data_IF_158943799068
#
_entry.id   IF_158943799068
#
_cell.length_a   1.000
_cell.length_b   1.000
_cell.length_c   1.000
_cell.angle_alpha   90.00
_cell.angle_beta   90.00
_cell.angle_gamma   90.00
#
_symmetry.space_group_name_H-M   'P 1'
#
loop_
_entity.id
_entity.type
_entity.pdbx_description
1 polymer ?
#
# COMPACT_ATOMS: atom_id res chain seq x y z
N UNK A 1 33.02 -7.16 67.22
CA UNK A 1 32.91 -5.99 66.34
C UNK A 1 31.76 -6.05 65.71
N UNK A 2 30.75 -5.43 65.98
CA UNK A 2 30.41 -3.74 66.06
C UNK A 2 30.74 -3.48 64.47
N UNK A 3 29.67 -2.63 63.74
CA UNK A 3 28.49 -2.45 64.15
C UNK A 3 27.52 -2.19 62.71
N UNK A 4 26.12 -1.95 63.20
CA UNK A 4 25.34 -0.93 62.11
C UNK A 4 24.83 -0.94 60.94
N UNK A 5 23.91 -1.15 59.97
CA UNK A 5 22.71 -0.73 60.42
C UNK A 5 21.72 -0.49 59.24
N UNK A 6 20.77 -0.68 59.16
CA UNK A 6 19.39 -0.12 58.84
C UNK A 6 19.25 0.86 57.70
N UNK A 7 18.40 0.80 56.57
CA UNK A 7 17.88 1.53 56.40
C UNK A 7 16.49 1.06 56.00
N UNK A 8 15.32 0.47 56.37
CA UNK A 8 14.05 0.20 55.57
C UNK A 8 13.10 2.02 55.52
N UNK A 9 12.10 1.61 54.52
CA UNK A 9 11.15 2.24 54.56
C UNK A 9 10.76 3.56 53.81
N UNK A 10 9.53 3.06 52.92
CA UNK A 10 8.55 4.14 52.29
C UNK A 10 8.63 3.73 50.79
N UNK A 11 7.86 3.30 49.92
CA UNK A 11 5.94 3.68 49.88
C UNK A 11 5.49 2.05 48.95
N UNK A 12 4.55 1.45 49.93
CA UNK A 12 3.48 0.77 49.17
C UNK A 12 2.67 1.78 49.09
N UNK A 13 1.66 1.51 47.94
CA UNK A 13 -0.02 1.63 47.30
C UNK A 13 0.08 2.78 46.97
N UNK A 14 -0.33 2.95 45.39
CA UNK A 14 -1.17 3.19 45.00
C UNK A 14 -2.04 2.63 43.39
N UNK A 15 -3.10 1.73 44.12
CA UNK A 15 -4.29 1.49 43.05
C UNK A 15 -3.87 0.42 41.25
N UNK A 16 -4.21 -0.75 41.56
CA UNK A 16 -5.43 -1.16 41.02
C UNK A 16 -5.59 -0.90 40.02
N UNK A 17 -5.94 -0.89 38.60
CA UNK A 17 -6.22 -1.12 37.81
C UNK A 17 -5.91 -1.50 36.42
N UNK A 18 -5.73 -3.17 36.83
CA UNK A 18 -5.60 -4.29 35.14
C UNK A 18 -5.99 -5.63 35.43
N UNK A 19 -7.42 -5.06 34.76
CA UNK A 19 -8.15 -6.14 35.02
C UNK A 19 -8.02 -6.76 33.57
N UNK A 20 -7.94 -8.11 33.87
CA UNK A 20 -7.76 -8.58 32.16
C UNK A 20 -8.31 -8.46 30.79
N UNK A 21 -8.08 -8.01 30.14
CA UNK A 21 -8.33 -8.29 28.79
C UNK A 21 -7.79 -9.59 28.29
N UNK A 22 -8.49 -10.52 28.36
CA UNK A 22 -8.42 -11.82 27.81
C UNK A 22 -9.90 -11.47 25.96
N UNK A 23 -8.80 -10.92 24.98
CA UNK A 23 -9.40 -11.17 24.15
C UNK A 23 -8.59 -11.89 23.11
N UNK A 24 -8.90 -13.06 22.55
CA UNK A 24 -8.08 -13.79 21.94
C UNK A 24 -7.59 -13.25 20.88
N UNK A 25 -6.46 -13.92 20.80
CA UNK A 25 -5.21 -14.31 19.48
C UNK A 25 -5.91 -15.02 18.55
N UNK A 26 -6.56 -14.67 17.05
CA UNK A 26 -6.83 -15.02 16.11
C UNK A 26 -6.66 -14.56 14.69
N UNK A 27 -5.23 -14.39 15.02
CA UNK A 27 -4.61 -14.34 13.21
C UNK A 27 -4.88 -15.88 12.94
N UNK A 28 -5.57 -15.92 12.09
CA UNK A 28 -5.09 -17.59 10.96
C UNK A 28 -4.24 -16.81 9.95
N UNK A 29 -3.27 -17.68 9.75
CA UNK A 29 -2.16 -17.66 9.07
C UNK A 29 -3.24 -18.31 7.50
N UNK A 30 -2.71 -17.58 6.65
CA UNK A 30 -3.38 -18.14 4.95
C UNK A 30 -2.83 -19.21 4.80
N UNK A 31 -4.57 -20.50 4.90
CA UNK A 31 -4.45 -22.05 4.89
C UNK A 31 -4.44 -21.48 3.10
N UNK A 32 -3.23 -22.57 2.58
CA UNK A 32 -3.52 -22.51 1.06
C UNK A 32 -3.95 -24.01 1.00
N UNK A 33 -5.63 -24.55 0.83
CA UNK A 33 -5.53 -25.52 0.11
C UNK A 33 -6.71 -25.44 -0.71
N UNK A 34 -6.82 -25.81 -1.96
CA UNK A 34 -7.63 -25.68 -2.99
C UNK A 34 -7.57 -27.23 -3.70
N UNK A 35 -8.47 -28.12 -3.61
CA UNK A 35 -9.18 -29.43 -4.16
C UNK A 35 -9.07 -29.19 -5.31
N UNK A 36 -8.63 -30.98 -5.74
CA UNK A 36 -8.25 -31.38 -7.38
C UNK A 36 -10.06 -31.72 -7.64
N UNK A 37 -10.15 -30.98 -8.86
CA UNK A 37 -11.59 -31.54 -9.55
C UNK A 37 -10.72 -31.92 -10.66
N UNK A 38 -10.58 -33.11 -11.33
CA UNK A 38 -10.58 -33.51 -12.55
C UNK A 38 -11.96 -33.66 -13.55
N UNK A 39 -11.36 -33.02 -14.97
CA UNK A 39 -12.58 -33.35 -15.61
C UNK A 39 -12.32 -33.09 -16.97
N UNK A 40 -12.23 -34.09 -17.95
CA UNK A 40 -11.55 -34.52 -19.33
C UNK A 40 -12.20 -34.25 -20.65
N UNK A 41 -12.01 -33.75 -21.47
CA UNK A 41 -12.62 -33.66 -22.55
C UNK A 41 -11.56 -32.66 -24.21
N UNK A 42 -11.66 -34.05 -25.12
CA UNK A 42 -11.22 -33.86 -26.29
C UNK A 42 -12.45 -33.32 -27.06
N UNK A 43 -12.55 -32.30 -28.06
CA UNK A 43 -11.16 -31.46 -29.13
C UNK A 43 -11.32 -31.01 -30.38
N UNK A 44 -10.67 -30.12 -30.83
CA UNK A 44 -10.71 -30.18 -32.36
C UNK A 44 -12.07 -29.07 -32.91
N UNK A 45 -12.20 -27.85 -33.71
CA UNK A 45 -10.75 -27.62 -34.47
C UNK A 45 -11.29 -25.87 -35.03
N UNK A 46 -10.41 -25.49 -35.19
CA UNK A 46 -10.50 -24.40 -36.21
C UNK A 46 -11.15 -22.76 -36.40
N UNK A 47 -10.96 -21.73 -36.39
CA UNK A 47 -10.22 -20.43 -36.93
C UNK A 47 -10.33 -19.45 -36.41
N UNK A 48 -9.47 -18.50 -36.54
CA UNK A 48 -8.84 -16.80 -36.45
C UNK A 48 -8.31 -17.04 -34.71
N UNK A 49 -7.00 -16.29 -35.06
CA UNK A 49 -5.60 -16.31 -34.60
C UNK A 49 -6.74 -15.22 -33.13
N UNK A 50 -6.23 -15.72 -31.65
CA UNK A 50 -5.98 -15.05 -30.56
C UNK A 50 -4.71 -14.38 -30.73
N UNK A 51 -4.12 -13.31 -30.61
CA UNK A 51 -3.05 -12.43 -29.66
C UNK A 51 -3.14 -13.64 -28.62
N UNK A 52 -1.87 -14.07 -28.18
CA UNK A 52 -1.81 -14.70 -26.98
C UNK A 52 -1.73 -13.61 -25.81
N UNK A 53 -3.01 -13.67 -25.07
CA UNK A 53 -2.64 -13.46 -23.37
C UNK A 53 -2.28 -14.57 -23.18
N UNK A 54 -0.90 -15.14 -23.07
CA UNK A 54 0.09 -15.53 -22.21
C UNK A 54 0.19 -14.85 -20.66
N UNK A 55 -1.06 -15.43 -19.65
CA UNK A 55 -0.77 -14.94 -18.67
C UNK A 55 -0.06 -15.77 -18.31
N UNK A 56 1.44 -15.76 -18.25
CA UNK A 56 2.91 -16.41 -18.13
C UNK A 56 2.87 -15.27 -16.40
N UNK A 57 2.40 -15.79 -15.17
CA UNK A 57 3.00 -15.24 -14.00
C UNK A 57 4.79 -15.54 -14.18
N UNK A 58 5.20 -15.04 -14.94
CA UNK A 58 6.73 -14.68 -15.19
C UNK A 58 6.71 -13.13 -14.49
N UNK A 59 7.83 -13.74 -13.35
CA UNK A 59 8.49 -12.40 -12.52
C UNK A 59 8.46 -11.76 -13.30
N UNK A 60 8.68 -10.55 -13.69
CA UNK A 60 9.26 -9.32 -15.03
C UNK A 60 10.36 -9.54 -14.02
N UNK A 61 11.27 -9.73 -15.29
CA UNK A 61 12.96 -9.14 -14.99
C UNK A 61 13.01 -7.58 -14.62
N UNK A 62 13.33 -7.42 -13.65
CA UNK A 62 13.51 -5.92 -12.77
C UNK A 62 15.02 -5.60 -13.14
N UNK A 63 15.13 -5.12 -13.98
CA UNK A 63 16.06 -3.98 -14.97
C UNK A 63 17.57 -3.26 -13.68
N UNK A 64 16.91 -2.71 -12.69
CA UNK A 64 17.85 -2.24 -11.76
C UNK A 64 17.75 -3.03 -10.60
N UNK A 65 17.23 -4.14 -9.74
CA UNK A 65 17.94 -5.25 -9.40
C UNK A 65 18.65 -5.96 -10.11
N UNK A 66 18.18 -6.50 -11.35
CA UNK A 66 19.89 -7.26 -11.51
C UNK A 66 20.83 -6.68 -11.98
N UNK A 67 20.97 -4.61 -12.39
CA UNK A 67 21.74 -4.49 -12.56
C UNK A 67 22.54 -4.41 -10.91
N UNK A 68 21.54 -4.21 -9.97
CA UNK A 68 22.33 -4.27 -8.16
C UNK A 68 22.41 -5.21 -7.14
N UNK A 69 22.00 -6.54 -8.42
CA UNK A 69 22.73 -7.99 -8.16
C UNK A 69 23.87 -7.99 -9.12
N UNK A 70 24.08 -7.72 -9.89
CA UNK A 70 25.79 -7.87 -11.14
C UNK A 70 26.34 -7.03 -10.34
N UNK A 71 26.05 -5.60 -9.72
CA UNK A 71 27.25 -5.23 -8.88
C UNK A 71 27.75 -5.42 -7.82
N UNK A 72 26.87 -6.59 -7.71
CA UNK A 72 26.48 -6.87 -6.08
C UNK A 72 26.95 -8.07 -5.77
N UNK A 73 26.91 -9.29 -6.69
CA UNK A 73 27.89 -10.39 -7.16
C UNK A 73 29.32 -10.67 -6.94
N UNK A 74 29.98 -9.88 -7.71
CA UNK A 74 31.66 -9.92 -7.40
C UNK A 74 32.21 -8.82 -5.81
N UNK A 75 31.43 -8.25 -5.03
CA UNK A 75 31.50 -8.26 -3.81
C UNK A 75 31.05 -9.07 -2.73
N UNK A 76 30.62 -10.00 -2.45
CA UNK A 76 30.09 -11.27 -2.39
C UNK A 76 31.66 -12.22 -1.62
N UNK A 77 31.92 -11.68 0.05
CA UNK A 77 32.86 -12.43 0.23
C UNK A 77 33.04 -14.15 0.25
N UNK A 78 33.60 -15.07 0.15
CA UNK A 78 33.61 -16.54 0.15
C UNK A 78 32.60 -17.15 1.21
N UNK A 79 32.89 -16.64 2.45
CA UNK A 79 32.04 -17.15 3.52
C UNK A 79 30.58 -16.56 3.07
N UNK A 80 30.17 -15.30 2.70
CA UNK A 80 28.64 -15.46 2.32
C UNK A 80 27.92 -16.34 1.13
N UNK A 81 28.95 -16.48 -0.22
CA UNK A 81 28.49 -17.70 -0.82
C UNK A 81 28.42 -19.01 -0.66
N UNK A 82 29.19 -19.36 0.05
CA UNK A 82 28.99 -20.78 1.09
C UNK A 82 27.72 -20.75 1.61
N UNK A 83 27.62 -19.65 2.33
CA UNK A 83 26.11 -19.56 3.58
C UNK A 83 25.02 -19.47 2.70
N UNK A 84 25.05 -18.92 1.55
CA UNK A 84 24.32 -19.03 0.52
C UNK A 84 23.42 -20.40 -0.46
N UNK A 85 24.76 -21.00 -0.61
CA UNK A 85 24.79 -22.40 -1.14
C UNK A 85 24.25 -23.19 -0.30
N UNK A 86 24.33 -23.23 1.38
CA UNK A 86 24.14 -23.74 2.41
C UNK A 86 22.34 -23.54 2.62
N UNK A 87 22.07 -22.57 2.57
CA UNK A 87 20.75 -22.59 2.61
C UNK A 87 19.65 -22.62 1.59
N UNK A 88 20.36 -22.92 0.47
CA UNK A 88 19.53 -22.77 -1.20
C UNK A 88 19.98 -24.91 -0.97
N UNK A 89 20.69 -25.62 -0.69
CA UNK A 89 20.56 -26.84 -0.74
C UNK A 89 20.25 -27.17 0.56
N UNK A 90 19.73 -26.58 1.73
CA UNK A 90 19.19 -27.43 2.43
C UNK A 90 17.29 -26.60 2.41
N UNK A 91 16.94 -25.79 1.40
CA UNK A 91 15.48 -25.29 1.42
C UNK A 91 15.73 -24.35 2.57
N UNK A 92 16.41 -23.85 3.12
CA UNK A 92 16.19 -22.96 4.54
C UNK A 92 14.88 -22.08 4.50
N UNK A 93 13.72 -22.35 5.51
CA UNK A 93 12.76 -21.31 5.43
C UNK A 93 13.28 -19.78 5.36
N UNK A 94 12.46 -18.98 4.42
CA UNK A 94 12.81 -17.86 4.29
C UNK A 94 13.06 -16.84 5.23
N UNK A 95 11.80 -17.16 6.48
CA UNK A 95 12.43 -16.39 7.47
C UNK A 95 13.31 -16.52 8.41
N UNK A 96 14.19 -17.26 8.34
CA UNK A 96 15.02 -18.19 8.94
C UNK A 96 16.44 -16.90 8.28
N UNK A 97 16.12 -17.56 7.27
CA UNK A 97 16.83 -16.75 6.54
C UNK A 97 17.48 -15.43 6.62
N UNK A 98 16.03 -14.62 6.57
CA UNK A 98 15.79 -12.88 6.68
C UNK A 98 16.35 -12.72 8.12
N UNK A 99 16.01 -13.75 9.24
CA UNK A 99 16.36 -13.22 10.42
C UNK A 99 17.80 -13.50 10.15
N UNK A 100 18.82 -14.61 10.25
CA UNK A 100 19.99 -14.60 9.76
C UNK A 100 20.69 -13.10 8.82
N UNK A 101 20.14 -13.06 7.82
CA UNK A 101 20.53 -12.05 7.19
C UNK A 101 20.74 -10.39 8.07
N UNK A 102 20.00 -10.69 9.15
CA UNK A 102 20.26 -9.05 9.80
C UNK A 102 20.14 -7.69 9.32
N UNK A 103 19.06 -7.54 8.47
CA UNK A 103 18.96 -6.63 7.67
C UNK A 103 18.63 -5.11 8.31
N UNK A 104 18.70 -5.26 9.72
CA UNK A 104 18.66 -4.04 10.69
C UNK A 104 17.13 -4.05 10.94
N UNK A 105 16.98 -3.32 12.44
CA UNK A 105 15.74 -3.57 13.32
C UNK A 105 14.33 -2.86 12.82
N UNK A 106 14.84 -1.55 11.63
CA UNK A 106 14.06 -0.70 11.53
C UNK A 106 13.76 -1.02 10.06
N UNK A 107 13.18 -0.20 9.34
CA UNK A 107 12.47 -0.38 7.86
C UNK A 107 13.47 0.94 7.19
N UNK A 108 14.01 1.90 7.81
CA UNK A 108 14.90 3.30 7.35
C UNK A 108 16.32 2.54 6.75
N UNK A 109 16.91 1.49 7.39
CA UNK A 109 17.70 0.86 7.05
C UNK A 109 17.95 -0.28 5.75
N UNK A 110 16.86 -1.06 5.63
CA UNK A 110 16.86 -1.96 4.75
C UNK A 110 17.27 -1.50 3.64
N UNK A 111 16.75 -0.30 2.97
CA UNK A 111 17.07 -0.47 1.48
C UNK A 111 18.37 0.08 0.88
N UNK A 112 19.41 0.20 1.82
CA UNK A 112 20.43 0.74 1.94
C UNK A 112 20.98 -0.64 2.61
N UNK A 113 20.60 -1.25 2.96
CA UNK A 113 21.46 -2.82 3.78
C UNK A 113 22.24 -2.93 2.53
N UNK A 114 23.49 -3.05 2.24
CA UNK A 114 24.34 -4.07 1.46
C UNK A 114 24.10 -5.38 1.23
N UNK A 115 22.82 -6.47 2.57
CA UNK A 115 22.93 -7.83 2.30
C UNK A 115 21.06 -7.79 2.00
N UNK A 116 20.70 -6.94 1.34
CA UNK A 116 18.94 -7.43 0.80
C UNK A 116 19.86 -7.40 -1.02
N UNK A 117 20.98 -7.30 -1.19
CA UNK A 117 20.99 -8.09 -2.43
C UNK A 117 21.23 -10.34 -2.00
N UNK A 118 21.61 -10.28 -0.94
CA UNK A 118 21.14 -11.31 -0.38
C UNK A 118 20.06 -12.45 -0.32
N UNK A 119 19.13 -11.42 0.20
CA UNK A 119 17.72 -12.19 0.26
C UNK A 119 16.96 -11.73 -1.27
N UNK A 120 17.33 -10.88 -2.38
CA UNK A 120 17.15 -10.89 -3.36
C UNK A 120 17.10 -12.54 -4.36
N UNK A 121 18.75 -12.53 -4.41
CA UNK A 121 19.01 -13.70 -5.21
C UNK A 121 18.55 -15.09 -4.40
N UNK A 122 18.66 -15.42 -3.39
CA UNK A 122 17.77 -16.23 -2.65
C UNK A 122 16.43 -16.41 -2.80
N UNK A 123 15.51 -15.52 -3.14
CA UNK A 123 14.03 -15.63 -3.33
C UNK A 123 13.86 -15.73 -5.16
N UNK A 124 15.23 -15.28 -6.07
CA UNK A 124 15.08 -15.47 -7.08
C UNK A 124 15.27 -17.00 -7.47
N UNK A 125 16.43 -17.53 -6.57
CA UNK A 125 16.98 -19.23 -6.65
C UNK A 125 16.26 -19.94 -6.12
N UNK A 126 15.06 -19.67 -5.42
CA UNK A 126 13.96 -20.16 -5.24
C UNK A 126 12.89 -20.43 -5.29
N UNK A 127 12.51 -19.04 -6.27
CA UNK A 127 11.32 -19.44 -7.44
C UNK A 127 11.66 -19.78 -8.73
N UNK A 128 12.83 -19.85 -9.09
CA UNK A 128 13.49 -20.99 -10.31
C UNK A 128 13.22 -22.59 -9.97
N UNK A 129 13.47 -23.27 -8.26
CA UNK A 129 13.16 -24.17 -8.14
C UNK A 129 11.93 -24.81 -7.50
N UNK A 130 10.89 -23.65 -7.87
CA UNK A 130 9.69 -24.22 -7.28
C UNK A 130 8.65 -24.07 -8.29
N UNK A 131 7.79 -25.04 -8.22
CA UNK A 131 6.62 -24.66 -8.85
C UNK A 131 5.54 -24.25 -8.40
N UNK A 132 5.32 -23.97 -7.14
CA UNK A 132 4.32 -22.99 -6.30
C UNK A 132 4.49 -21.43 -6.19
N UNK A 133 3.66 -21.02 -5.66
CA UNK A 133 3.23 -19.56 -5.67
C UNK A 133 4.78 -18.69 -5.28
N UNK A 134 5.07 -17.85 -6.38
CA UNK A 134 6.07 -17.07 -6.52
C UNK A 134 6.48 -16.07 -4.51
N UNK A 135 7.39 -16.29 -4.18
CA UNK A 135 7.49 -15.50 -2.82
C UNK A 135 8.04 -13.97 -3.71
N UNK A 136 7.76 -13.18 -3.63
CA UNK A 136 8.01 -12.02 -3.57
C UNK A 136 9.25 -10.86 -2.40
N UNK A 137 10.27 -10.07 -3.10
CA UNK A 137 10.65 -9.75 -2.09
C UNK A 137 10.10 -8.78 -1.04
N UNK A 138 9.05 -7.68 -1.34
CA UNK A 138 8.13 -6.97 -0.46
C UNK A 138 7.08 -8.14 0.06
N UNK A 139 6.97 -8.82 0.06
CA UNK A 139 5.57 -9.81 0.86
C UNK A 139 6.81 -10.63 2.22
N UNK A 140 8.21 -10.59 1.27
CA UNK A 140 9.12 -11.26 2.41
C UNK A 140 9.40 -9.82 3.95
N UNK A 141 9.49 -8.84 3.46
CA UNK A 141 9.63 -7.77 3.77
C UNK A 141 8.43 -7.12 4.99
N UNK A 142 7.94 -7.31 4.11
CA UNK A 142 6.40 -7.11 5.12
C UNK A 142 6.06 -7.99 6.01
N UNK A 143 6.49 -9.08 5.94
CA UNK A 143 6.34 -10.68 6.79
C UNK A 143 6.69 -10.00 8.21
N UNK A 144 8.33 -9.96 8.29
CA UNK A 144 9.20 -8.98 9.19
C UNK A 144 9.06 -7.72 9.89
N UNK A 145 8.62 -7.21 8.83
CA UNK A 145 8.80 -5.47 9.14
C UNK A 145 7.34 -4.62 9.31
N UNK A 146 6.32 -5.70 8.94
CA UNK A 146 4.76 -5.31 8.48
C UNK A 146 4.44 -4.51 7.19
N UNK A 147 3.34 -4.44 7.11
CA UNK A 147 2.70 -4.05 5.57
C UNK A 147 2.99 -2.57 5.61
N UNK A 148 2.40 -1.83 6.47
CA UNK A 148 1.88 -0.31 6.85
C UNK A 148 3.74 0.34 6.65
N UNK A 149 4.68 0.12 7.37
CA UNK A 149 6.17 0.13 7.38
C UNK A 149 6.87 -0.17 6.10
N UNK A 150 6.67 -0.80 5.75
CA UNK A 150 7.34 -1.33 4.64
C UNK A 150 6.82 -0.91 3.32
N UNK A 151 5.69 -0.05 3.38
CA UNK A 151 4.56 0.16 1.86
C UNK A 151 5.21 1.59 2.56
N UNK A 152 5.41 2.42 3.64
CA UNK A 152 5.45 3.40 3.88
C UNK A 152 7.20 3.81 3.45
N UNK A 153 8.08 2.86 3.84
CA UNK A 153 9.60 2.97 3.65
C UNK A 153 9.83 3.09 2.00
N UNK A 154 9.07 1.58 0.83
CA UNK A 154 9.17 1.85 -0.03
C UNK A 154 8.79 3.58 -0.90
N UNK A 155 7.59 4.07 -0.31
CA UNK A 155 7.14 5.11 -1.04
C UNK A 155 8.24 6.06 -1.13
N UNK A 156 8.72 6.31 0.36
CA UNK A 156 9.38 7.45 0.90
C UNK A 156 11.31 7.09 0.02
N UNK A 157 11.53 6.00 -0.39
CA UNK A 157 12.24 5.44 -0.95
C UNK A 157 12.96 5.90 -2.39
N UNK A 158 11.78 6.15 -3.18
CA UNK A 158 11.43 6.95 -4.39
C UNK A 158 12.41 8.19 -4.47
N UNK A 159 12.15 8.49 -3.31
CA UNK A 159 12.15 10.34 -4.13
C UNK A 159 13.24 10.88 -2.67
N UNK A 160 13.75 10.06 -1.97
CA UNK A 160 14.72 10.55 -0.75
C UNK A 160 16.22 11.30 -1.28
N UNK A 161 15.88 12.56 -1.08
CA UNK A 161 17.29 13.52 -1.52
C UNK A 161 18.30 13.06 -0.69
N UNK A 162 19.07 12.09 0.33
CA UNK A 162 19.83 11.57 0.69
C UNK A 162 20.14 10.08 0.15
N UNK A 163 19.35 9.24 -0.96
CA UNK A 163 19.39 8.08 -1.10
C UNK A 163 20.15 8.23 -2.36
N UNK A 164 20.82 7.22 -2.49
CA UNK A 164 21.60 6.39 -4.33
C UNK A 164 20.50 6.15 -5.00
N UNK A 165 20.86 6.77 -6.55
CA UNK A 165 19.43 5.89 -7.74
C UNK A 165 19.57 4.88 -7.44
N UNK A 166 20.69 3.81 -7.11
CA UNK A 166 20.60 2.75 -7.02
C UNK A 166 19.50 2.05 -5.96
N UNK A 167 19.38 3.00 -4.90
CA UNK A 167 17.71 3.32 -3.55
C UNK A 167 16.78 3.45 -3.75
N UNK A 168 17.04 4.35 -4.63
CA UNK A 168 15.41 5.05 -5.26
C UNK A 168 14.89 4.01 -6.58
N UNK A 169 15.76 3.57 -6.98
CA UNK A 169 15.58 2.51 -8.32
C UNK A 169 14.83 1.21 -7.68
N UNK A 170 15.73 0.71 -6.27
CA UNK A 170 15.33 -0.49 -5.62
C UNK A 170 13.83 -0.33 -5.20
N UNK A 171 13.65 0.57 -4.76
CA UNK A 171 12.49 1.07 -3.82
C UNK A 171 11.25 1.24 -5.03
N UNK A 172 11.20 1.75 -5.94
CA UNK A 172 10.63 1.64 -6.85
C UNK A 172 9.93 0.39 -7.28
N UNK A 173 11.05 -0.73 -7.47
CA UNK A 173 10.77 -1.97 -7.87
C UNK A 173 9.89 -2.67 -6.91
N UNK A 174 10.34 -2.63 -5.73
CA UNK A 174 9.87 -3.32 -4.54
C UNK A 174 8.23 -2.82 -4.71
N UNK A 175 8.04 -1.62 -4.88
CA UNK A 175 6.63 -0.94 -4.78
C UNK A 175 6.13 -1.84 -5.81
N UNK A 176 6.29 -1.85 -7.05
CA UNK A 176 5.82 -2.57 -8.09
C UNK A 176 5.48 -3.15 -7.94
N UNK A 177 6.74 -4.59 -6.66
CA UNK A 177 6.35 -5.66 -6.99
C UNK A 177 5.01 -5.81 -5.90
N UNK A 178 5.31 -4.74 -4.75
CA UNK A 178 4.10 -5.25 -3.64
C UNK A 178 2.88 -4.50 -4.89
N UNK A 179 2.79 -3.89 -5.66
CA UNK A 179 1.84 -3.79 -6.38
C UNK A 179 1.05 -4.69 -6.87
N UNK A 180 1.87 -5.17 -7.65
CA UNK A 180 1.57 -6.37 -8.26
C UNK A 180 0.79 -7.83 -7.78
N UNK A 181 1.93 -7.95 -6.49
CA UNK A 181 0.85 -9.27 -5.76
C UNK A 181 -0.36 -8.44 -5.24
N UNK A 182 -0.94 -7.61 -5.02
CA UNK A 182 -1.71 -7.18 -4.82
C UNK A 182 -2.93 -7.33 -5.14
N UNK A 183 -2.60 -6.99 -6.82
CA UNK A 183 -3.28 -6.99 -8.24
C UNK A 183 -3.51 -8.55 -8.78
N UNK A 184 -2.54 -9.57 -8.16
CA UNK A 184 -2.74 -10.86 -8.49
C UNK A 184 -3.63 -11.88 -7.19
N UNK A 185 -3.70 -11.09 -6.37
CA UNK A 185 -4.78 -11.17 -5.34
C UNK A 185 -5.98 -10.49 -5.16
N UNK A 186 -6.27 -10.14 -6.41
CA UNK A 186 -7.49 -9.44 -6.91
C UNK A 186 -8.03 -8.33 -5.81
N UNK A 187 -7.06 -7.87 -5.05
CA UNK A 187 -7.90 -6.85 -3.80
C UNK A 187 -7.68 -5.42 -4.69
N UNK A 188 -9.69 -4.96 -4.67
CA UNK A 188 -9.68 -3.92 -4.90
C UNK A 188 -9.23 -2.89 -3.90
N UNK A 189 -9.50 -1.53 -4.64
CA UNK A 189 -8.89 -0.28 -3.87
C UNK A 189 -9.45 0.00 -2.40
N UNK A 190 -10.36 -0.33 -2.65
CA UNK A 190 -10.99 -0.50 -1.00
C UNK A 190 -10.73 -1.30 0.07
N UNK A 191 -9.55 -2.64 -0.70
CA UNK A 191 -9.59 -3.69 0.33
C UNK A 191 -8.40 -3.20 0.33
N UNK A 192 -7.14 -2.83 -0.23
CA UNK A 192 -5.64 -2.20 -0.14
C UNK A 192 -5.96 -0.93 0.35
N UNK A 193 -6.62 -0.15 0.58
CA UNK A 193 -7.14 0.97 1.62
C UNK A 193 -7.01 0.66 3.02
N UNK A 194 -8.32 -0.26 3.20
CA UNK A 194 -8.28 -0.93 4.18
C UNK A 194 -7.32 -1.76 5.11
N UNK A 195 -6.29 -2.37 4.50
CA UNK A 195 -5.06 -3.06 4.50
C UNK A 195 -3.68 -2.30 5.10
N UNK A 196 -3.95 -1.11 4.35
CA UNK A 196 -2.82 -0.13 4.65
C UNK A 196 -3.43 0.88 5.89
N UNK A 197 -4.07 0.47 6.59
CA UNK A 197 -4.62 1.40 7.92
C UNK A 197 -4.62 2.79 7.84
N UNK A 198 -5.30 3.17 6.30
CA UNK A 198 -5.56 4.66 6.22
C UNK A 198 -6.77 5.09 6.61
N UNK A 199 -7.97 4.08 7.39
CA UNK A 199 -9.08 4.69 8.06
C UNK A 199 -8.87 4.27 9.40
N UNK A 200 -8.15 5.35 10.09
CA UNK A 200 -7.91 5.46 11.27
C UNK A 200 -8.78 6.70 12.14
N UNK A 201 -9.30 5.79 13.81
CA UNK A 201 -10.37 6.70 14.54
C UNK A 201 -9.47 8.00 14.53
N UNK A 202 -8.91 8.21 14.57
CA UNK A 202 -7.49 9.60 15.11
C UNK A 202 -7.50 10.70 13.84
N UNK A 203 -6.98 10.06 12.63
CA UNK A 203 -6.73 10.85 11.79
C UNK A 203 -6.80 10.11 10.75
N UNK A 204 -7.44 10.50 9.21
CA UNK A 204 -7.27 10.06 8.17
C UNK A 204 -5.96 10.45 7.51
N UNK A 205 -5.36 9.82 7.03
CA UNK A 205 -3.60 10.41 6.32
C UNK A 205 -4.24 10.46 4.94
N UNK A 206 -4.65 11.71 4.79
CA UNK A 206 -4.80 12.10 2.76
C UNK A 206 -3.41 12.48 2.88
N UNK A 207 -2.76 12.48 1.66
CA UNK A 207 -1.44 13.21 1.20
C UNK A 207 0.35 12.76 1.52
N UNK A 208 -0.70 11.87 2.66
CA UNK A 208 0.79 10.89 3.32
C UNK A 208 1.59 9.80 2.44
N UNK A 209 2.54 9.45 2.27
CA UNK A 209 3.38 8.38 1.80
C UNK A 209 2.29 6.88 1.62
N UNK A 210 2.04 6.55 2.87
CA UNK A 210 1.11 5.31 2.41
C UNK A 210 -0.12 5.63 1.52
N UNK A 211 -0.87 7.03 1.74
CA UNK A 211 -1.87 6.84 0.75
C UNK A 211 -1.13 7.45 -0.68
N UNK A 212 -0.10 7.98 -0.81
CA UNK A 212 0.36 7.98 -2.37
C UNK A 212 0.48 6.52 -2.19
N UNK A 213 1.03 5.92 -1.41
CA UNK A 213 1.68 4.35 -2.59
C UNK A 213 0.15 3.47 -2.72
N UNK A 214 -0.62 3.70 -2.08
CA UNK A 214 -2.46 3.37 -2.39
C UNK A 214 -2.70 3.95 -3.69
N UNK A 215 -2.43 5.05 -4.19
CA UNK A 215 -3.14 5.71 -5.23
C UNK A 215 -2.02 5.13 -6.23
N UNK A 216 -0.92 5.36 -5.91
CA UNK A 216 0.03 4.01 -6.81
C UNK A 216 -0.56 2.98 -7.63
N UNK A 217 -0.94 2.24 -6.21
CA UNK A 217 -1.74 1.30 -6.81
C UNK A 217 -3.11 0.95 -7.76
N UNK A 218 -3.78 2.18 -7.53
CA UNK A 218 -5.25 2.33 -7.95
C UNK A 218 -4.88 2.86 -9.32
N UNK A 219 -3.40 3.86 -9.45
CA UNK A 219 -3.17 4.47 -10.82
C UNK A 219 -2.57 2.91 -11.68
N UNK A 220 -2.17 1.86 -11.18
CA UNK A 220 -1.55 0.16 -11.46
C UNK A 220 -2.60 -0.13 -12.01
N UNK A 221 -3.66 -0.16 -11.66
CA UNK A 221 -5.06 -0.78 -11.81
C UNK A 221 -5.72 -0.28 -13.11
N UNK A 222 -5.53 0.61 -12.87
CA UNK A 222 -5.76 1.91 -14.30
C UNK A 222 -5.27 1.94 -15.52
N UNK A 223 -3.75 1.07 -15.48
CA UNK A 223 -3.13 1.35 -16.68
C UNK A 223 -2.35 2.38 -16.58
N UNK A 224 -2.20 3.28 -15.13
CA UNK A 224 -1.64 4.71 -15.52
C UNK A 224 -2.70 5.55 -16.32
N UNK A 225 -3.51 5.36 -16.11
CA UNK A 225 -5.02 6.63 -16.79
C UNK A 225 -5.29 7.73 -15.18
N UNK A 226 -5.43 8.71 -15.53
CA UNK A 226 -4.82 9.51 -14.38
C UNK A 226 -6.03 9.71 -14.21
N UNK A 227 -7.28 9.77 -15.20
CA UNK A 227 -8.34 10.44 -14.93
C UNK A 227 -9.54 9.08 -14.02
N UNK A 228 -9.56 7.94 -15.01
CA UNK A 228 -10.16 6.69 -14.59
C UNK A 228 -9.32 5.80 -13.24
N UNK A 229 -8.34 6.58 -12.80
CA UNK A 229 -7.30 6.28 -11.60
C UNK A 229 -8.31 7.42 -10.27
N UNK A 230 -7.95 8.32 -10.68
CA UNK A 230 -9.00 9.31 -10.02
C UNK A 230 -10.28 9.09 -9.53
N UNK A 231 -11.37 8.49 -10.39
CA UNK A 231 -12.57 8.13 -10.43
C UNK A 231 -12.56 6.85 -9.41
N UNK A 232 -11.75 6.04 -9.59
CA UNK A 232 -11.63 4.73 -8.81
C UNK A 232 -11.44 5.29 -7.50
N UNK A 233 -10.54 6.23 -7.07
CA UNK A 233 -10.23 6.61 -5.94
C UNK A 233 -11.33 7.22 -5.20
N UNK A 234 -12.16 8.16 -5.94
CA UNK A 234 -13.09 8.89 -5.41
C UNK A 234 -14.56 7.71 -4.85
N UNK A 235 -13.92 6.56 -5.77
CA UNK A 235 -15.66 5.41 -5.60
C UNK A 235 -14.77 4.49 -4.30
N UNK A 236 -13.63 4.46 -4.32
CA UNK A 236 -13.63 3.53 -2.90
C UNK A 236 -13.57 4.69 -2.11
N UNK A 237 -13.18 5.97 -1.91
CA UNK A 237 -13.30 6.74 -0.80
C UNK A 237 -15.32 6.75 -0.55
N UNK A 238 -15.85 6.76 -1.28
CA UNK A 238 -17.54 7.02 -1.09
C UNK A 238 -17.96 5.77 -0.20
N UNK A 239 -16.98 4.55 -1.26
CA UNK A 239 -17.49 2.86 -0.05
C UNK A 239 -17.55 3.11 1.06
N UNK A 240 -16.01 3.26 1.35
CA UNK A 240 -15.66 3.77 3.20
C UNK A 240 -16.08 4.61 3.30
N UNK A 241 -16.57 5.57 3.31
CA UNK A 241 -16.66 6.51 4.15
C UNK A 241 -18.46 7.47 3.97
N UNK A 242 -19.18 6.84 3.02
CA UNK A 242 -20.05 7.06 1.95
C UNK A 242 -19.95 8.71 1.16
N UNK A 243 -20.61 9.56 0.41
CA UNK A 243 -20.92 10.27 -0.32
C UNK A 243 -20.91 11.71 0.52
N UNK A 244 -20.84 11.87 1.54
CA UNK A 244 -21.18 13.15 2.45
C UNK A 244 -19.75 12.84 3.61
N UNK A 245 -19.27 11.90 3.63
CA UNK A 245 -17.80 11.16 4.70
C UNK A 245 -16.68 11.45 3.60
N UNK A 246 -16.78 11.11 2.52
CA UNK A 246 -15.67 11.36 1.72
C UNK A 246 -15.67 12.75 0.76
N UNK A 247 -16.36 13.55 1.33
CA UNK A 247 -16.87 15.00 0.66
C UNK A 247 -16.19 15.85 1.73
N UNK A 248 -15.72 15.73 3.13
CA UNK A 248 -15.64 16.07 4.17
C UNK A 248 -14.85 15.73 4.41
N UNK A 249 -13.42 14.33 4.22
CA UNK A 249 -12.70 14.30 3.87
C UNK A 249 -11.71 15.06 2.86
N UNK A 250 -12.14 15.16 1.59
CA UNK A 250 -11.43 15.51 1.09
C UNK A 250 -11.37 17.52 0.95
N UNK A 251 -12.63 17.77 1.86
CA UNK A 251 -12.71 18.91 1.89
C UNK A 251 -11.39 19.31 3.22
N UNK A 252 -11.29 18.84 4.44
CA UNK A 252 -10.44 18.98 5.51
C UNK A 252 -8.86 18.28 5.10
N UNK A 253 -8.59 17.50 4.09
CA UNK A 253 -7.49 17.64 3.54
C UNK A 253 -6.59 18.24 2.69
N UNK A 254 -7.33 19.61 2.21
CA UNK A 254 -6.77 20.67 1.37
C UNK A 254 -5.88 21.08 1.77
N UNK A 255 -5.49 21.31 2.99
CA UNK A 255 -4.20 21.99 3.93
C UNK A 255 -3.42 21.32 3.90
N UNK A 256 -3.37 19.54 3.76
CA UNK A 256 -2.43 19.10 3.64
C UNK A 256 -1.19 19.48 2.62
N UNK A 257 0.34 19.04 3.01
CA UNK A 257 1.39 18.82 2.13
C UNK A 257 0.72 17.47 1.32
N UNK A 258 0.47 18.01 0.00
CA UNK A 258 0.17 17.25 -1.36
C UNK A 258 1.12 17.45 -2.46
N UNK A 259 2.77 16.95 -2.33
CA UNK A 259 3.27 17.13 -3.50
C UNK A 259 3.10 16.92 -4.71
N UNK A 260 2.17 15.39 -5.09
CA UNK A 260 1.74 14.63 -6.33
C UNK A 260 0.56 15.58 -6.76
N UNK A 261 -0.26 16.67 -6.08
CA UNK A 261 -1.64 17.07 -6.03
C UNK A 261 -2.72 15.73 -6.19
N UNK A 262 -2.59 14.74 -5.27
CA UNK A 262 -3.74 13.29 -5.91
C UNK A 262 -4.91 13.82 -5.02
N UNK A 263 -5.09 14.68 -4.08
CA UNK A 263 -5.72 15.15 -3.41
C UNK A 263 -7.04 16.41 -4.17
N UNK A 264 -5.97 17.03 -4.55
CA UNK A 264 -6.54 18.22 -5.13
C UNK A 264 -7.45 17.92 -6.79
N UNK A 265 -6.17 16.53 -7.12
CA UNK A 265 -7.30 16.20 -8.45
C UNK A 265 -8.69 15.26 -7.76
N UNK A 266 -8.46 14.43 -6.98
CA UNK A 266 -9.94 14.30 -6.60
C UNK A 266 -10.80 15.08 -6.26
N UNK A 267 -10.48 16.10 -5.77
CA UNK A 267 -11.33 17.46 -5.39
C UNK A 267 -11.94 17.93 -6.40
N UNK A 268 -10.75 18.40 -7.76
CA UNK A 268 -11.18 18.53 -8.66
C UNK A 268 -12.36 18.02 -9.30
N UNK A 269 -12.24 16.46 -9.16
CA UNK A 269 -12.99 15.44 -10.50
C UNK A 269 -14.69 15.49 -9.82
N UNK A 270 -14.43 15.66 -8.65
CA UNK A 270 -15.74 15.73 -7.61
C UNK A 270 -16.49 16.87 -7.65
N UNK A 271 -16.08 17.90 -7.70
CA UNK A 271 -16.75 19.15 -7.98
C UNK A 271 -17.26 19.43 -9.59
N UNK A 272 -16.30 18.43 -10.90
CA UNK A 272 -16.79 18.71 -11.95
C UNK A 272 -18.18 17.55 -11.90
N UNK A 273 -18.00 16.28 -11.53
CA UNK A 273 -19.13 15.44 -11.55
C UNK A 273 -20.32 16.04 -10.80
N UNK A 274 -20.24 16.83 -9.74
CA UNK A 274 -21.38 16.94 -9.12
C UNK A 274 -22.04 18.37 -10.05
N UNK A 275 -21.49 19.23 -10.35
CA UNK A 275 -21.75 19.95 -11.51
C UNK A 275 -22.43 19.64 -13.01
N UNK A 276 -21.56 18.49 -13.33
CA UNK A 276 -22.42 17.84 -14.71
C UNK A 276 -23.62 17.70 -13.98
N UNK A 277 -24.15 16.47 -13.08
CA UNK A 277 -24.75 16.37 -12.46
C UNK A 277 -26.21 17.12 -11.90
N UNK A 278 -25.72 18.13 -12.33
CA UNK A 278 -26.88 19.66 -12.18
C UNK A 278 -26.80 19.72 -10.63
N UNK A 279 -26.11 19.47 -9.36
CA UNK A 279 -25.68 20.24 -8.43
C UNK A 279 -26.04 21.50 -8.06
N UNK A 280 -26.96 21.73 -7.10
CA UNK A 280 -27.01 23.13 -6.98
C UNK A 280 -27.41 23.55 -5.09
N UNK A 281 -27.58 24.42 -5.13
CA UNK A 281 -27.99 25.15 -3.14
C UNK A 281 -29.26 24.33 -2.95
N UNK A 282 -30.37 24.17 -3.62
CA UNK A 282 -31.54 23.02 -3.19
C UNK A 282 -31.51 21.61 -3.35
N UNK A 283 -30.57 21.36 -4.00
CA UNK A 283 -29.89 19.93 -3.77
C UNK A 283 -28.79 19.16 -3.97
N UNK A 284 -28.14 20.09 -3.43
CA UNK A 284 -26.40 19.93 -2.51
C UNK A 284 -26.63 18.36 -1.84
N UNK A 285 -27.28 18.84 -0.77
CA UNK A 285 -27.45 17.05 0.30
C UNK A 285 -27.47 15.99 -0.50
N UNK A 286 -28.80 16.11 -1.06
CA UNK A 286 -29.17 15.04 -1.53
C UNK A 286 -28.46 14.43 -2.72
N UNK A 287 -27.82 15.44 -3.78
CA UNK A 287 -27.38 14.86 -4.73
C UNK A 287 -25.84 14.95 -4.41
N UNK A 288 -24.96 15.37 -4.12
CA UNK A 288 -23.67 15.49 -3.63
C UNK A 288 -23.24 14.91 -2.75
N UNK A 289 -23.96 14.62 -1.60
CA UNK A 289 -23.89 14.22 -0.26
C UNK A 289 -24.29 12.77 0.03
N UNK A 290 -25.45 12.63 -0.81
CA UNK A 290 -26.49 10.98 -0.49
C UNK A 290 -26.85 11.63 1.00
N UNK A 291 -27.01 12.99 1.41
CA UNK A 291 -28.16 12.76 2.78
C UNK A 291 -29.48 12.97 2.83
N UNK A 292 -29.97 12.70 3.45
CA UNK A 292 -31.76 12.46 3.71
C UNK A 292 -31.99 13.49 4.86
N UNK A 293 -30.62 14.05 5.37
CA UNK A 293 -31.26 15.48 6.38
C UNK A 293 -31.75 16.56 5.32
N UNK A 294 -32.56 17.32 5.78
CA UNK A 294 -33.06 18.52 5.40
C UNK A 294 -32.09 19.81 5.62
N UNK A 295 -31.33 19.91 6.95
CA UNK A 295 -30.53 20.63 6.99
C UNK A 295 -29.13 20.65 6.95
N UNK A 296 -28.04 21.49 6.46
CA UNK A 296 -26.81 21.08 6.36
C UNK A 296 -25.84 21.34 7.49
N UNK A 297 -24.90 20.64 8.32
CA UNK A 297 -23.87 20.93 9.04
C UNK A 297 -23.22 22.51 8.91
N UNK A 298 -22.34 22.84 9.30
CA UNK A 298 -21.57 24.12 9.10
C UNK A 298 -20.36 23.41 8.16
N UNK A 299 -19.94 22.08 8.25
CA UNK A 299 -19.12 21.45 7.61
C UNK A 299 -19.56 21.47 6.12
N UNK A 300 -20.45 21.30 6.09
CA UNK A 300 -21.51 20.63 4.69
C UNK A 300 -21.76 22.09 3.49
N UNK A 301 -22.14 23.38 4.52
CA UNK A 301 -21.73 24.76 3.71
C UNK A 301 -20.83 25.41 3.97
N UNK A 302 -20.03 24.86 4.25
CA UNK A 302 -18.51 25.69 3.67
C UNK A 302 -18.05 24.62 2.51
N UNK A 303 -18.13 23.14 2.55
CA UNK A 303 -18.50 22.47 0.98
C UNK A 303 -18.94 22.86 0.08
N UNK A 304 -20.42 23.74 0.38
CA UNK A 304 -21.17 23.97 -0.65
C UNK A 304 -20.59 25.48 -1.14
N UNK A 305 -20.14 26.15 -0.65
CA UNK A 305 -19.23 27.48 -1.10
C UNK A 305 -18.17 27.36 -2.00
N UNK A 306 -17.33 26.11 -1.77
CA UNK A 306 -16.39 25.90 -1.92
C UNK A 306 -16.99 25.75 -3.69
N UNK A 307 -17.99 25.18 -3.64
CA UNK A 307 -18.61 23.99 -4.58
C UNK A 307 -18.98 25.02 -5.47
N UNK A 308 -19.53 25.75 -5.02
CA UNK A 308 -20.16 27.16 -5.99
C UNK A 308 -19.35 27.86 -6.36
N UNK A 309 -18.33 28.63 -5.73
CA UNK A 309 -17.37 29.23 -6.70
C UNK A 309 -16.30 28.75 -7.44
N UNK A 310 -15.93 26.93 -7.13
CA UNK A 310 -15.49 26.87 -8.05
C UNK A 310 -16.54 26.59 -9.64
N UNK A 311 -17.99 26.23 -9.47
CA UNK A 311 -18.69 26.34 -10.56
C UNK A 311 -18.97 27.59 -11.38
N UNK A 312 -18.67 28.65 -10.19
CA UNK A 312 -18.61 30.28 -11.30
C UNK A 312 -17.83 30.31 -11.83
N UNK A 313 -16.18 30.05 -11.03
CA UNK A 313 -14.95 30.29 -11.87
C UNK A 313 -15.06 29.12 -13.23
N UNK A 314 -15.36 28.03 -13.05
CA UNK A 314 -15.40 27.20 -14.48
C UNK A 314 -16.16 27.73 -15.57
N UNK A 315 -17.51 28.05 -15.17
CA UNK A 315 -18.53 29.23 -16.40
C UNK A 315 -18.00 30.13 -16.77
N UNK A 316 -17.28 30.90 -16.28
CA UNK A 316 -16.33 32.25 -16.13
C UNK A 316 -15.34 31.76 -17.76
N UNK A 317 -14.69 30.73 -16.87
CA UNK A 317 -13.52 30.26 -18.06
C UNK A 317 -14.14 29.64 -19.05
N UNK A 318 -15.08 28.86 -19.35
CA UNK A 318 -15.09 27.55 -20.94
C UNK A 318 -16.85 28.36 -21.25
N UNK A 319 -17.04 29.61 -20.74
CA UNK A 319 -18.19 30.41 -21.40
C UNK A 319 -19.76 29.73 -21.29
N UNK A 320 -20.84 30.35 -21.13
CA UNK A 320 -22.07 29.87 -20.43
C UNK A 320 -22.49 28.88 -21.82
N UNK A 321 -22.03 27.61 -22.23
CA UNK A 321 -22.50 26.31 -22.90
C UNK A 321 -21.94 25.24 -22.02
N UNK A 322 -23.44 25.57 -21.20
CA UNK A 322 -24.26 24.12 -20.71
C UNK A 322 -25.11 24.90 -20.37
#
# INVERSE_FOLDING_TARGET
>A
MRFLATVLLGFAVFLLFLDCSRAATNANPLNLSHRRDTQRHKGVERLLRPVTSDNESRMVPLPGVDAAIKAALPKLTRTDKLQLRFWLLWNERIDKVLNKLNLGANVESVLTNPKLRFLHYYITKLNQKSSNAAVTMADTLASKYGLVPVTKMLEKGKTSTGSSDVTKALAKELQLEQFTGWANMKLSPVDVYMKLELKSQYSTSLGGPVFEAWAGYVRKLNRGNGDTATSSMLKALKEVYGDRGAALLLFESKELFDPKNTVGKMRLTQYKTWMENGVDEKNFLKKALGSESLKPTVADEKILNEYLLFVKEYRKAHGARL
#
